data_IF_169979137685
#
_entry.id   IF_169979137685
#
_cell.length_a   1.000
_cell.length_b   1.000
_cell.length_c   1.000
_cell.angle_alpha   90.00
_cell.angle_beta   90.00
_cell.angle_gamma   90.00
#
_symmetry.space_group_name_H-M   'P 1'
#
loop_
_entity.id
_entity.type
_entity.pdbx_description
1 polymer ?
#
# COMPACT_ATOMS: atom_id res chain seq x y z
N UNK A 1 4.27 -30.00 13.08
CA UNK A 1 4.86 -31.88 13.81
C UNK A 1 5.71 -30.20 14.93
N UNK A 2 5.11 -30.31 16.45
CA UNK A 2 6.27 -29.77 16.82
C UNK A 2 7.03 -31.06 17.46
N UNK A 3 8.58 -30.63 17.39
CA UNK A 3 9.48 -31.55 17.01
C UNK A 3 10.13 -31.60 19.18
N UNK A 4 9.75 -32.88 19.54
CA UNK A 4 9.90 -32.81 20.70
C UNK A 4 11.09 -33.67 21.10
N UNK A 5 11.85 -32.62 21.41
CA UNK A 5 13.46 -33.58 22.22
C UNK A 5 13.27 -34.28 23.01
N UNK A 6 13.88 -35.30 22.70
CA UNK A 6 14.23 -36.59 23.51
C UNK A 6 14.51 -36.04 24.89
N UNK A 7 13.95 -37.25 26.03
CA UNK A 7 14.28 -37.22 27.29
C UNK A 7 15.43 -37.11 27.73
N UNK A 8 16.06 -37.87 27.42
CA UNK A 8 17.48 -38.14 27.36
C UNK A 8 18.14 -36.34 27.10
N UNK A 9 18.01 -35.42 25.88
CA UNK A 9 18.62 -34.27 25.42
C UNK A 9 17.88 -33.35 26.46
N UNK A 10 16.84 -33.88 26.89
CA UNK A 10 16.33 -32.20 27.84
C UNK A 10 16.98 -32.44 29.09
N UNK A 11 17.59 -33.67 29.59
CA UNK A 11 18.25 -33.86 31.22
C UNK A 11 19.64 -33.66 30.84
N UNK A 12 20.25 -33.63 29.45
CA UNK A 12 21.41 -33.14 29.45
C UNK A 12 21.76 -31.55 29.36
N UNK A 13 20.72 -31.33 28.40
CA UNK A 13 20.42 -29.70 28.34
C UNK A 13 20.14 -28.73 29.88
N UNK A 14 19.83 -29.74 30.92
CA UNK A 14 19.50 -28.92 31.93
C UNK A 14 20.64 -29.22 33.13
N UNK A 15 21.35 -30.28 32.71
CA UNK A 15 22.69 -30.63 33.48
C UNK A 15 23.72 -29.85 33.15
N UNK A 16 23.65 -29.24 32.17
CA UNK A 16 24.51 -28.49 31.11
C UNK A 16 24.43 -26.62 31.83
N UNK A 17 22.92 -26.18 31.72
CA UNK A 17 22.11 -24.81 32.09
C UNK A 17 22.73 -25.25 33.73
N UNK A 18 23.04 -26.15 35.02
CA UNK A 18 23.14 -26.07 36.05
C UNK A 18 24.35 -25.83 36.38
N UNK A 19 25.60 -26.62 35.69
CA UNK A 19 26.82 -26.35 36.08
C UNK A 19 27.37 -24.63 35.33
N UNK A 20 26.44 -24.33 34.43
CA UNK A 20 26.90 -23.03 34.04
C UNK A 20 26.21 -21.89 34.69
N UNK A 21 25.48 -22.04 36.04
CA UNK A 21 24.36 -21.72 36.56
C UNK A 21 23.33 -20.59 35.46
N UNK A 22 23.22 -21.21 34.81
CA UNK A 22 22.47 -20.44 33.67
C UNK A 22 20.73 -20.91 34.58
N UNK A 23 20.63 -18.96 34.81
CA UNK A 23 19.57 -18.70 35.07
C UNK A 23 18.38 -18.16 33.47
N UNK A 24 17.62 -19.02 33.06
CA UNK A 24 16.34 -18.28 32.51
C UNK A 24 15.91 -17.03 33.02
N UNK A 25 16.26 -15.98 32.42
CA UNK A 25 15.82 -14.31 32.69
C UNK A 25 14.53 -15.00 32.32
N UNK A 26 13.31 -14.82 33.16
CA UNK A 26 11.64 -14.83 32.90
C UNK A 26 12.05 -13.60 32.40
N UNK A 27 11.38 -13.51 31.04
CA UNK A 27 10.87 -12.46 30.22
C UNK A 27 9.88 -11.06 31.37
N UNK A 28 10.32 -10.24 31.90
CA UNK A 28 9.05 -9.49 32.24
C UNK A 28 8.27 -9.16 31.81
N UNK A 29 7.48 -9.48 31.32
CA UNK A 29 6.43 -9.43 29.98
C UNK A 29 5.73 -8.12 30.75
N UNK A 30 6.22 -7.24 31.31
CA UNK A 30 5.38 -6.28 31.84
C UNK A 30 3.76 -5.73 30.84
N UNK A 31 2.89 -6.13 31.85
CA UNK A 31 1.13 -5.74 30.65
C UNK A 31 1.53 -5.14 29.84
N UNK A 32 1.07 -5.12 28.47
CA UNK A 32 0.20 -4.36 27.54
C UNK A 32 0.29 -2.89 27.91
N UNK A 33 1.31 -1.85 27.48
CA UNK A 33 0.53 -0.34 28.22
C UNK A 33 -0.26 0.21 27.57
N UNK A 34 -1.04 -0.36 26.15
CA UNK A 34 -2.02 -0.62 25.77
C UNK A 34 -2.57 -1.12 24.63
N UNK A 35 -3.32 -1.16 24.44
CA UNK A 35 -4.43 -2.39 23.37
C UNK A 35 -5.08 -1.41 21.56
N UNK A 36 -4.14 -1.70 21.02
CA UNK A 36 -4.76 -0.98 19.64
C UNK A 36 -5.38 -1.76 18.99
N UNK A 37 -6.75 -1.23 18.20
CA UNK A 37 -7.15 -2.07 17.29
C UNK A 37 -7.05 -1.48 15.66
N UNK A 38 -6.52 -2.63 15.32
CA UNK A 38 -6.39 -2.43 13.40
C UNK A 38 -7.68 -2.68 12.56
N UNK A 39 -8.21 -2.21 12.12
CA UNK A 39 -8.89 -1.76 11.09
C UNK A 39 -8.97 -1.67 9.50
N UNK A 40 -8.86 -2.82 9.07
CA UNK A 40 -8.15 -2.90 7.48
C UNK A 40 -9.55 -3.20 6.40
N UNK A 41 -9.12 -2.36 5.42
CA UNK A 41 -10.35 -2.04 4.19
C UNK A 41 -9.66 -3.63 3.24
N UNK A 42 -8.55 -3.59 2.89
CA UNK A 42 -8.74 -4.49 2.02
C UNK A 42 -8.03 -6.15 2.79
N UNK A 43 -8.96 -7.01 2.00
CA UNK A 43 -9.09 -8.39 2.31
C UNK A 43 -7.68 -9.10 2.72
N UNK A 44 -7.55 -10.16 2.87
CA UNK A 44 -6.14 -10.75 3.01
C UNK A 44 -6.14 -11.16 1.17
N UNK A 45 -7.28 -11.32 0.86
CA UNK A 45 -6.99 -11.59 -1.08
C UNK A 45 -6.39 -10.79 -1.46
N UNK A 46 -6.90 -9.72 -1.41
CA UNK A 46 -6.67 -8.50 -2.14
C UNK A 46 -5.25 -7.98 -1.81
N UNK A 47 -4.81 -7.65 -0.46
CA UNK A 47 -2.85 -7.88 0.22
C UNK A 47 -2.35 -8.60 -0.89
N UNK A 48 -2.40 -10.04 -1.57
CA UNK A 48 -1.62 -10.46 -2.11
C UNK A 48 -1.24 -9.83 -3.41
N UNK A 49 -2.63 -9.52 -3.99
CA UNK A 49 -2.61 -8.58 -5.71
C UNK A 49 -1.91 -7.15 -5.41
N UNK A 50 -1.84 -6.27 -3.98
CA UNK A 50 -1.04 -5.09 -3.93
C UNK A 50 -0.82 -5.06 -2.52
N UNK A 51 0.55 -5.16 -2.28
CA UNK A 51 1.25 -5.33 -0.71
C UNK A 51 1.20 -3.87 0.06
N UNK A 52 0.66 -3.32 -0.83
CA UNK A 52 0.95 -1.36 0.01
C UNK A 52 0.53 -1.36 0.97
N UNK A 53 -0.79 -2.12 1.37
CA UNK A 53 -1.46 -1.71 3.08
C UNK A 53 -0.90 -3.09 3.75
N UNK A 54 -0.36 -4.07 3.51
CA UNK A 54 0.25 -4.88 4.03
C UNK A 54 1.67 -4.33 4.67
N UNK A 55 2.58 -3.18 4.05
CA UNK A 55 3.72 -2.81 4.27
C UNK A 55 3.39 -1.93 5.52
N UNK A 56 2.49 -1.11 5.30
CA UNK A 56 1.39 -0.35 6.27
C UNK A 56 1.88 -0.80 7.50
N UNK A 57 0.66 -1.75 7.32
CA UNK A 57 0.28 -2.80 8.62
C UNK A 57 1.80 -3.15 9.42
N UNK A 58 2.46 -3.71 8.25
CA UNK A 58 3.98 -4.36 8.84
C UNK A 58 4.52 -2.98 9.91
N UNK A 59 4.64 -1.81 9.64
CA UNK A 59 5.35 -1.07 9.89
C UNK A 59 4.28 -0.24 11.74
N UNK A 60 3.18 -1.02 11.64
CA UNK A 60 2.07 -0.24 12.62
C UNK A 60 2.73 -1.64 14.08
N UNK A 61 2.99 -2.68 13.30
CA UNK A 61 2.89 -3.88 13.91
C UNK A 61 4.45 -4.09 14.39
N UNK A 62 5.55 -3.57 13.73
CA UNK A 62 7.14 -3.62 14.26
C UNK A 62 6.89 -2.13 15.60
N UNK A 63 6.19 -1.36 15.09
CA UNK A 63 6.22 -0.36 16.04
C UNK A 63 5.87 -0.66 17.67
N UNK A 64 4.62 -1.21 17.12
CA UNK A 64 4.26 -1.89 18.38
C UNK A 64 4.83 -2.92 19.12
N UNK A 65 4.72 -3.83 18.89
CA UNK A 65 5.98 -5.11 18.82
C UNK A 65 7.03 -4.47 20.22
N UNK A 66 8.04 -2.94 19.72
CA UNK A 66 9.24 -2.69 19.82
C UNK A 66 8.60 -1.73 21.19
N UNK A 67 7.49 -1.16 21.47
CA UNK A 67 6.67 -0.67 22.71
C UNK A 67 5.92 -1.14 23.48
N UNK A 68 5.80 -2.42 23.22
CA UNK A 68 5.17 -3.13 24.39
C UNK A 68 3.95 -2.37 24.06
N UNK A 69 2.98 -2.69 22.86
CA UNK A 69 1.41 -2.39 22.51
C UNK A 69 0.99 -3.74 21.91
N UNK A 70 -0.16 -4.02 22.41
CA UNK A 70 -0.60 -5.40 22.26
C UNK A 70 -2.22 -4.79 21.08
N UNK A 71 -2.02 -5.54 20.04
CA UNK A 71 -3.18 -5.13 18.93
C UNK A 71 -3.66 -6.50 18.90
N UNK A 72 -5.05 -6.19 18.37
CA UNK A 72 -6.19 -6.88 17.45
C UNK A 72 -6.51 -6.50 16.10
N UNK A 73 -6.35 -7.13 15.08
CA UNK A 73 -6.53 -6.55 13.58
C UNK A 73 -8.39 -7.59 13.17
N UNK A 74 -8.33 -6.88 12.70
CA UNK A 74 -10.13 -7.36 11.75
C UNK A 74 -10.06 -6.46 10.47
N UNK A 75 -10.32 -6.87 9.73
CA UNK A 75 -10.99 -6.73 8.19
C UNK A 75 -12.52 -5.84 8.29
N UNK A 76 -12.24 -4.84 7.45
CA UNK A 76 -13.76 -4.37 6.90
C UNK A 76 -14.85 -5.76 6.96
N UNK A 77 -14.56 -6.38 6.22
CA UNK A 77 -15.08 -7.48 5.57
C UNK A 77 -15.38 -8.30 6.97
N UNK A 78 -15.08 -8.50 8.14
CA UNK A 78 -15.47 -9.22 9.21
C UNK A 78 -16.72 -8.91 9.48
N UNK A 79 -17.87 -9.83 10.16
CA UNK A 79 -18.82 -9.19 10.61
C UNK A 79 -19.20 -8.84 12.08
N UNK A 80 -18.23 -8.96 12.83
CA UNK A 80 -18.08 -8.83 14.14
C UNK A 80 -17.20 -7.96 14.46
N UNK A 81 -15.99 -6.90 13.66
CA UNK A 81 -15.20 -5.73 13.53
C UNK A 81 -15.94 -5.15 14.69
N UNK A 82 -16.84 -4.76 15.09
CA UNK A 82 -17.19 -3.79 15.80
C UNK A 82 -16.93 -4.31 17.44
N UNK A 83 -17.55 -5.75 17.88
CA UNK A 83 -17.41 -6.34 18.79
C UNK A 83 -16.04 -6.39 19.38
N UNK A 84 -14.93 -6.58 18.21
CA UNK A 84 -13.31 -7.01 17.91
C UNK A 84 -12.62 -5.77 18.85
N UNK A 85 -13.44 -4.38 18.08
CA UNK A 85 -12.99 -3.05 18.17
C UNK A 85 -13.08 -2.33 19.46
N UNK A 86 -14.69 -2.93 20.15
CA UNK A 86 -15.16 -2.51 21.33
C UNK A 86 -14.05 -2.43 22.61
N UNK A 87 -13.45 -3.15 22.73
CA UNK A 87 -12.43 -3.19 24.02
C UNK A 87 -10.87 -2.99 23.60
N UNK A 88 -10.39 -2.20 23.33
CA UNK A 88 -9.41 -1.44 22.47
C UNK A 88 -9.01 0.15 23.38
N UNK A 89 -8.05 0.57 23.38
CA UNK A 89 -7.89 1.94 23.77
C UNK A 89 -7.78 3.26 22.83
N UNK A 90 -7.87 2.37 21.60
CA UNK A 90 -7.72 3.37 20.53
C UNK A 90 -7.77 2.47 19.29
N UNK A 91 -8.45 3.40 17.73
CA UNK A 91 -8.45 2.40 16.92
C UNK A 91 -7.23 3.01 15.63
N UNK A 92 -6.26 2.33 14.97
CA UNK A 92 -6.28 2.87 13.52
C UNK A 92 -7.06 1.76 12.41
N UNK A 93 -7.16 2.99 11.45
CA UNK A 93 -8.21 2.40 10.37
C UNK A 93 -7.48 2.48 8.92
N UNK A 94 -6.88 1.68 8.36
CA UNK A 94 -6.16 1.65 7.30
C UNK A 94 -6.92 1.41 5.81
N UNK A 95 -6.97 2.68 5.06
CA UNK A 95 -7.72 2.50 4.15
C UNK A 95 -9.31 3.39 3.67
N UNK A 96 -10.08 3.09 3.16
CA UNK A 96 -10.85 4.04 2.69
C UNK A 96 -12.19 3.53 3.26
N UNK A 97 -12.62 4.57 3.98
CA UNK A 97 -13.90 4.73 4.74
C UNK A 97 -15.19 5.31 4.11
N UNK A 98 -16.45 4.55 3.99
CA UNK A 98 -17.47 6.24 3.55
C UNK A 98 -18.03 6.78 4.96
N UNK A 99 -18.47 7.73 4.40
CA UNK A 99 -18.73 9.00 5.70
C UNK A 99 -19.71 8.03 6.73
N UNK A 100 -20.39 7.36 6.60
CA UNK A 100 -21.42 6.48 7.61
C UNK A 100 -19.99 5.66 8.38
N UNK A 101 -19.39 5.05 7.85
CA UNK A 101 -18.49 3.60 8.56
C UNK A 101 -17.23 5.16 9.43
N UNK A 102 -16.93 6.14 8.77
CA UNK A 102 -16.45 6.95 9.34
C UNK A 102 -17.27 7.41 11.20
N UNK A 103 -18.57 7.90 10.76
CA UNK A 103 -19.32 8.18 11.83
C UNK A 103 -19.62 7.23 12.68
N UNK A 104 -19.72 5.71 12.01
CA UNK A 104 -19.88 4.76 13.08
C UNK A 104 -18.88 4.55 14.19
N UNK A 105 -17.27 4.32 13.69
CA UNK A 105 -16.33 4.04 14.13
C UNK A 105 -15.58 5.10 15.06
N UNK A 106 -16.25 6.38 14.87
CA UNK A 106 -15.80 7.30 15.63
C UNK A 106 -16.85 6.94 16.95
N UNK A 107 -17.76 6.56 16.98
CA UNK A 107 -19.36 6.41 17.66
C UNK A 107 -18.65 5.10 19.03
N UNK A 108 -17.86 4.72 18.01
CA UNK A 108 -16.99 3.04 18.54
C UNK A 108 -16.05 3.58 19.60
N UNK A 109 -15.21 4.40 19.26
CA UNK A 109 -13.95 4.96 20.36
C UNK A 109 -13.56 6.46 19.48
N UNK A 110 -13.43 7.22 20.09
CA UNK A 110 -13.48 8.46 20.05
C UNK A 110 -11.78 8.99 19.58
N UNK A 111 -10.65 7.65 19.93
CA UNK A 111 -9.50 7.81 19.53
C UNK A 111 -9.07 7.08 18.53
N UNK A 112 -9.27 7.40 17.53
CA UNK A 112 -9.21 7.02 15.99
C UNK A 112 -8.20 8.05 15.16
N UNK A 113 -7.63 7.10 14.56
CA UNK A 113 -6.66 7.60 13.25
C UNK A 113 -7.17 6.99 11.78
N UNK A 114 -7.16 7.50 10.92
CA UNK A 114 -7.44 6.79 9.61
C UNK A 114 -5.62 7.57 9.01
N UNK A 115 -5.69 5.80 8.05
CA UNK A 115 -4.10 5.75 7.54
C UNK A 115 -4.38 5.87 6.14
N UNK A 116 -3.94 6.21 5.25
CA UNK A 116 -4.09 6.36 3.75
C UNK A 116 -5.68 7.31 3.49
N UNK A 117 -6.21 7.90 4.29
CA UNK A 117 -7.48 8.25 3.86
C UNK A 117 -7.31 9.69 4.49
N UNK A 118 -7.88 10.45 3.92
CA UNK A 118 -8.17 12.42 4.61
C UNK A 118 -9.69 12.20 5.02
N UNK A 119 -9.88 12.75 5.96
CA UNK A 119 -10.99 12.59 6.70
C UNK A 119 -11.59 14.51 6.88
N UNK A 120 -11.96 14.91 6.27
CA UNK A 120 -12.62 16.31 6.39
C UNK A 120 -13.57 16.84 7.66
N UNK A 121 -12.92 16.28 8.92
CA UNK A 121 -13.41 16.50 10.08
C UNK A 121 -12.24 16.66 11.07
N UNK A 122 -12.47 17.45 11.98
CA UNK A 122 -11.20 19.18 12.80
C UNK A 122 -10.72 18.10 13.94
N UNK A 123 -11.87 17.25 14.36
CA UNK A 123 -11.72 16.29 15.53
C UNK A 123 -11.10 14.60 15.21
N UNK A 124 -11.05 14.24 13.77
CA UNK A 124 -10.46 13.41 13.72
C UNK A 124 -9.00 13.76 13.26
N UNK A 125 -8.32 12.31 13.40
CA UNK A 125 -6.68 12.64 12.89
C UNK A 125 -6.94 11.47 11.61
N UNK A 126 -6.33 12.03 10.95
CA UNK A 126 -5.85 11.47 9.01
C UNK A 126 -4.24 11.54 9.21
N UNK A 127 -3.43 10.31 8.84
CA UNK A 127 -2.24 10.48 7.66
C UNK A 127 -2.41 10.24 6.39
N UNK A 128 -1.93 10.74 5.66
CA UNK A 128 -1.96 10.26 4.07
C UNK A 128 -0.41 10.68 3.76
N UNK A 129 -0.40 10.43 2.44
CA UNK A 129 1.25 10.96 1.48
C UNK A 129 0.71 12.44 1.23
N UNK A 130 1.58 13.09 1.14
CA UNK A 130 1.13 14.40 -0.02
C UNK A 130 1.30 14.06 -1.46
N UNK A 131 0.40 13.13 -2.05
CA UNK A 131 -0.09 12.84 -3.01
C UNK A 131 0.58 13.88 -4.10
N UNK A 132 -0.08 15.00 -4.14
CA UNK A 132 0.18 16.56 -5.04
C UNK A 132 1.56 16.65 -4.64
N UNK A 133 1.91 16.57 -3.46
CA UNK A 133 3.83 17.57 -4.40
C UNK A 133 4.40 15.53 -4.36
N UNK A 134 4.35 14.11 -4.32
CA UNK A 134 4.58 12.84 -5.05
C UNK A 134 4.48 13.05 -6.85
N UNK A 135 3.09 13.40 -6.84
CA UNK A 135 2.84 13.74 -8.36
C UNK A 135 3.42 14.41 -9.13
N UNK A 136 3.56 15.65 -8.66
CA UNK A 136 4.00 17.34 -9.04
C UNK A 136 5.73 16.75 -9.72
N UNK A 137 6.26 15.92 -8.55
CA UNK A 137 7.78 15.99 -8.53
C UNK A 137 7.55 15.05 -10.06
N UNK A 138 7.15 13.67 -10.26
CA UNK A 138 6.82 13.10 -11.08
C UNK A 138 7.20 13.23 -12.07
N UNK A 139 5.91 13.83 -12.41
CA UNK A 139 5.38 14.94 -14.01
C UNK A 139 6.47 15.54 -14.49
N UNK A 140 7.19 16.52 -13.32
CA UNK A 140 8.15 17.65 -13.60
C UNK A 140 9.51 16.30 -13.98
N UNK A 141 9.57 15.74 -13.70
CA UNK A 141 10.69 15.01 -14.13
C UNK A 141 10.87 14.28 -15.64
N UNK A 142 9.32 14.41 -15.51
CA UNK A 142 9.28 13.33 -16.86
C UNK A 142 9.75 14.64 -18.12
N UNK A 143 8.69 15.65 -17.47
CA UNK A 143 9.22 16.97 -18.42
C UNK A 143 10.57 17.17 -18.89
N UNK A 144 11.47 17.34 -18.03
CA UNK A 144 12.40 17.73 -17.26
C UNK A 144 13.37 16.68 -18.27
N UNK A 145 12.97 15.47 -18.72
CA UNK A 145 13.52 14.24 -19.51
C UNK A 145 12.79 14.65 -20.79
N UNK A 146 12.67 15.79 -21.09
CA UNK A 146 11.61 15.85 -22.89
C UNK A 146 10.24 15.42 -23.03
N UNK A 147 9.93 14.55 -22.23
CA UNK A 147 8.52 14.20 -22.58
C UNK A 147 7.50 15.16 -22.56
N UNK A 148 6.24 15.41 -23.47
CA UNK A 148 5.51 16.23 -23.97
C UNK A 148 4.14 15.54 -24.13
N UNK A 149 4.57 13.93 -24.41
CA UNK A 149 3.12 13.41 -24.32
C UNK A 149 3.30 12.58 -23.16
N UNK A 150 2.09 12.21 -22.53
CA UNK A 150 2.45 11.50 -20.90
C UNK A 150 1.30 10.72 -21.01
N UNK A 151 1.06 9.47 -20.54
CA UNK A 151 -0.07 8.45 -20.12
C UNK A 151 -0.01 8.15 -18.70
N UNK A 152 -1.74 7.96 -18.35
CA UNK A 152 -1.70 7.61 -17.04
C UNK A 152 -2.27 6.09 -17.02
N UNK A 153 -1.73 5.46 -16.28
CA UNK A 153 -2.70 4.08 -16.08
C UNK A 153 -3.01 4.18 -14.36
N UNK A 154 -4.28 3.32 -14.09
CA UNK A 154 -4.29 3.65 -12.61
C UNK A 154 -5.33 3.24 -12.37
N UNK A 155 -5.10 2.39 -10.56
CA UNK A 155 -6.47 1.85 -10.19
C UNK A 155 -7.80 2.61 -10.09
N UNK A 156 -8.86 2.21 -9.92
CA UNK A 156 -10.32 2.53 -8.99
C UNK A 156 -10.53 1.90 -7.35
N UNK A 157 -10.66 2.61 -6.70
CA UNK A 157 -10.75 2.22 -5.46
C UNK A 157 -12.43 2.72 -5.28
N UNK A 158 -12.70 1.50 -4.99
CA UNK A 158 -14.67 1.51 -5.18
C UNK A 158 -15.11 1.00 -3.51
N UNK A 159 -15.61 1.34 -2.57
CA UNK A 159 -16.19 0.46 -1.50
C UNK A 159 -17.16 -0.15 -1.93
N UNK A 160 -17.60 -0.86 -0.94
CA UNK A 160 -19.01 -1.93 -0.97
C UNK A 160 -20.19 -0.95 -1.36
N UNK A 161 -20.29 -0.09 -1.32
CA UNK A 161 -21.53 0.65 -1.78
C UNK A 161 -21.29 1.28 -2.81
N UNK A 162 -20.76 0.88 -3.28
CA UNK A 162 -20.20 1.53 -5.08
C UNK A 162 -19.99 2.87 -5.03
N UNK A 163 -19.48 4.00 -4.11
CA UNK A 163 -19.02 4.71 -3.85
C UNK A 163 -17.54 4.71 -4.41
N UNK A 164 -16.84 5.42 -5.58
CA UNK A 164 -15.35 6.00 -6.01
C UNK A 164 -14.60 6.85 -5.18
N UNK A 165 -13.95 6.80 -4.52
CA UNK A 165 -12.76 7.49 -3.99
C UNK A 165 -11.82 7.98 -5.66
N UNK A 166 -11.84 9.22 -5.60
CA UNK A 166 -11.05 10.02 -6.57
C UNK A 166 -9.76 9.86 -6.07
N UNK A 167 -8.84 9.62 -7.08
CA UNK A 167 -7.69 9.35 -7.33
C UNK A 167 -6.89 10.51 -7.38
N UNK A 168 -6.06 10.98 -5.91
CA UNK A 168 -5.41 12.18 -6.20
C UNK A 168 -4.29 11.94 -6.72
N UNK A 169 -3.74 11.16 -7.24
CA UNK A 169 -2.77 11.08 -8.26
C UNK A 169 -3.25 11.11 -9.31
N UNK A 170 -4.59 10.63 -10.09
CA UNK A 170 -4.74 11.17 -11.66
C UNK A 170 -5.35 12.69 -11.62
N UNK A 171 -6.02 13.29 -10.30
CA UNK A 171 -6.17 14.93 -10.56
C UNK A 171 -4.91 15.25 -10.61
N UNK A 172 -4.20 15.14 -9.52
CA UNK A 172 -2.89 15.81 -9.56
C UNK A 172 -1.94 15.56 -10.98
N UNK A 173 -1.85 14.71 -11.87
CA UNK A 173 -1.48 14.39 -13.56
C UNK A 173 -2.23 15.21 -14.30
N UNK A 174 -3.47 15.22 -14.21
CA UNK A 174 -3.98 16.21 -15.16
C UNK A 174 -3.90 17.46 -14.70
N UNK A 175 -4.02 17.44 -13.45
CA UNK A 175 -3.43 19.46 -13.33
C UNK A 175 -2.06 19.73 -13.65
N UNK A 176 -1.28 19.28 -13.50
CA UNK A 176 0.30 19.24 -13.89
C UNK A 176 0.96 19.14 -15.57
N UNK A 177 -0.21 18.23 -15.44
CA UNK A 177 0.09 18.22 -17.23
C UNK A 177 -0.30 19.24 -17.89
N UNK A 178 -1.64 19.84 -17.24
CA UNK A 178 -2.06 21.46 -17.98
C UNK A 178 -1.38 22.65 -17.78
N UNK A 179 -0.60 22.49 -16.75
CA UNK A 179 0.61 23.43 -16.01
C UNK A 179 1.50 23.48 -17.30
N UNK A 180 1.73 22.36 -17.39
CA UNK A 180 3.08 22.02 -18.56
C UNK A 180 2.96 21.83 -19.82
N UNK A 181 1.54 22.27 -20.29
CA UNK A 181 1.54 21.48 -21.43
C UNK A 181 1.69 20.47 -22.25
N UNK A 182 1.41 19.58 -21.49
CA UNK A 182 2.18 17.81 -21.65
C UNK A 182 0.40 17.23 -22.15
N UNK A 183 0.31 16.74 -23.63
CA UNK A 183 -0.48 16.29 -23.72
C UNK A 183 -0.96 14.80 -23.17
N UNK A 184 -2.24 14.69 -22.85
CA UNK A 184 -2.63 13.34 -22.13
C UNK A 184 -3.92 12.84 -22.43
N UNK A 185 -4.44 13.77 -23.82
CA UNK A 185 -6.08 13.07 -23.54
C UNK A 185 -5.89 11.87 -24.83
N UNK A 186 -6.65 11.12 -24.62
CA UNK A 186 -6.57 9.59 -24.82
C UNK A 186 -6.01 8.90 -24.41
N UNK A 187 -4.95 8.67 -23.19
CA UNK A 187 -3.71 8.20 -22.53
C UNK A 187 -4.31 8.00 -21.34
N UNK A 188 -5.18 8.00 -20.75
CA UNK A 188 -5.71 7.77 -19.56
C UNK A 188 -6.89 6.51 -19.53
N UNK A 189 -5.97 6.08 -18.79
CA UNK A 189 -6.88 4.13 -18.28
C UNK A 189 -6.85 3.93 -16.64
N UNK A 190 -8.19 3.43 -16.26
CA UNK A 190 -8.03 2.87 -15.14
C UNK A 190 -9.21 1.75 -14.99
N UNK A 191 -8.20 0.61 -14.26
CA UNK A 191 -8.90 -0.47 -13.79
C UNK A 191 -8.81 -1.08 -12.67
N UNK A 192 -8.21 -2.26 -12.05
CA UNK A 192 -8.26 -2.70 -10.43
C UNK A 192 -6.97 -2.23 -10.05
N UNK A 193 -6.06 -1.83 -9.17
CA UNK A 193 -4.82 -1.93 -8.67
C UNK A 193 -4.40 -3.57 -8.59
N UNK A 194 -3.78 -4.07 -9.70
CA UNK A 194 -2.99 -4.55 -10.15
C UNK A 194 -2.03 -5.12 -10.60
N UNK A 195 -1.23 -5.82 -11.04
CA UNK A 195 -0.27 -5.96 -12.25
C UNK A 195 -0.36 -6.56 -13.47
N UNK A 196 -1.78 -7.62 -13.36
CA UNK A 196 -3.14 -7.99 -14.58
C UNK A 196 -3.57 -6.73 -14.78
N UNK A 197 -4.04 -5.97 -14.21
CA UNK A 197 -4.74 -5.11 -14.74
C UNK A 197 -3.65 -4.52 -15.35
N UNK A 198 -2.31 -3.85 -15.03
CA UNK A 198 -1.24 -2.72 -15.84
C UNK A 198 -1.36 -3.04 -17.14
N UNK A 199 -0.92 -4.62 -17.00
CA UNK A 199 -0.90 -5.58 -18.35
C UNK A 199 -2.48 -5.39 -19.32
N UNK A 200 -3.36 -5.50 -19.06
CA UNK A 200 -4.64 -5.08 -19.39
C UNK A 200 -4.84 -3.83 -20.04
N UNK A 201 -4.83 -2.96 -19.33
CA UNK A 201 -4.26 -1.61 -19.45
C UNK A 201 -3.54 -0.86 -20.53
N UNK A 202 -2.10 -1.44 -20.32
CA UNK A 202 -1.54 -1.40 -21.55
C UNK A 202 -1.80 -1.93 -23.18
N UNK A 203 -2.16 -3.12 -22.58
CA UNK A 203 -2.72 -4.09 -23.86
C UNK A 203 -3.47 -3.22 -24.60
N UNK A 204 -4.83 -2.89 -24.28
CA UNK A 204 -5.77 -2.03 -24.64
C UNK A 204 -5.06 -0.83 -25.50
N UNK A 205 -3.74 0.14 -24.72
CA UNK A 205 -3.43 1.52 -25.31
C UNK A 205 -2.54 1.11 -26.42
N UNK A 206 -1.75 0.05 -26.12
CA UNK A 206 -0.88 -0.49 -27.54
C UNK A 206 -2.03 -1.07 -28.28
N UNK A 207 -2.85 -1.40 -28.47
CA UNK A 207 -4.48 -2.00 -29.59
C UNK A 207 -4.56 -0.76 -30.38
N UNK A 208 -4.76 0.36 -29.52
CA UNK A 208 -5.63 1.83 -30.53
C UNK A 208 -4.13 2.46 -31.51
N UNK A 209 -3.23 1.82 -31.35
CA UNK A 209 -2.16 2.18 -32.47
C UNK A 209 -1.28 3.49 -31.94
N UNK A 210 -1.41 3.97 -30.67
CA UNK A 210 -1.00 5.64 -30.42
C UNK A 210 -0.61 5.27 -29.31
N UNK A 211 0.66 5.64 -29.25
CA UNK A 211 1.04 5.82 -27.27
C UNK A 211 1.68 6.91 -27.15
N UNK A 212 2.27 7.52 -25.75
CA UNK A 212 2.41 8.66 -25.84
C UNK A 212 3.69 8.37 -25.19
N UNK A 213 5.02 9.01 -25.30
CA UNK A 213 6.06 9.00 -24.61
C UNK A 213 6.47 8.40 -23.44
N UNK A 214 5.79 8.25 -22.64
CA UNK A 214 6.05 7.90 -21.47
C UNK A 214 4.31 7.80 -20.52
N UNK A 215 4.45 6.73 -19.79
CA UNK A 215 3.81 6.45 -18.83
C UNK A 215 4.28 6.52 -17.76
N UNK A 216 3.14 7.06 -16.45
CA UNK A 216 3.01 7.47 -15.37
C UNK A 216 1.78 6.04 -14.86
N UNK A 217 2.27 5.29 -14.21
CA UNK A 217 1.24 4.22 -13.28
C UNK A 217 1.40 4.55 -12.20
N UNK A 218 -0.06 4.57 -11.70
CA UNK A 218 -0.11 5.02 -10.41
C UNK A 218 0.25 3.79 -9.19
N UNK A 219 0.47 2.77 -9.36
CA UNK A 219 1.57 1.66 -8.70
C UNK A 219 2.15 1.28 -8.99
N UNK A 220 3.23 0.98 -8.50
CA UNK A 220 4.20 -0.20 -9.26
C UNK A 220 4.06 -1.74 -9.90
N UNK A 221 3.11 -2.19 -9.18
CA UNK A 221 2.02 -3.45 -9.44
C UNK A 221 1.72 -2.68 -10.83
N UNK A 222 1.08 -2.33 -11.26
CA UNK A 222 0.50 -1.80 -12.41
C UNK A 222 1.25 -1.24 -13.45
N UNK A 223 2.84 -0.50 -13.08
CA UNK A 223 3.79 -0.40 -13.65
C UNK A 223 4.22 -1.36 -14.18
N UNK A 224 4.58 -2.67 -13.89
CA UNK A 224 5.57 -4.05 -13.69
C UNK A 224 4.46 -4.54 -14.84
N UNK A 225 3.13 -4.59 -14.69
CA UNK A 225 2.03 -5.41 -15.96
C UNK A 225 2.43 -4.56 -17.18
N UNK A 226 2.35 -3.04 -16.99
CA UNK A 226 2.48 -2.37 -18.14
C UNK A 226 3.84 -2.60 -19.12
N UNK A 227 4.69 -2.73 -18.31
CA UNK A 227 6.61 -2.86 -18.69
C UNK A 227 5.94 -4.67 -19.61
N UNK A 228 5.63 -5.19 -18.69
CA UNK A 228 5.50 -6.62 -19.54
C UNK A 228 4.59 -6.60 -20.97
N UNK A 229 3.72 -5.70 -21.31
CA UNK A 229 2.47 -5.72 -21.93
C UNK A 229 3.35 -5.04 -23.35
N UNK A 230 4.33 -3.94 -23.25
CA UNK A 230 5.19 -3.47 -23.72
C UNK A 230 5.91 -3.96 -24.70
N UNK A 231 7.20 -4.94 -23.81
CA UNK A 231 7.99 -5.68 -24.31
C UNK A 231 7.39 -7.01 -25.11
N UNK A 232 6.49 -7.63 -24.76
CA UNK A 232 5.83 -8.81 -25.44
C UNK A 232 5.11 -7.96 -27.10
N UNK A 233 4.98 -7.12 -26.72
CA UNK A 233 4.69 -6.16 -28.55
C UNK A 233 5.87 -5.54 -29.13
N UNK A 234 7.09 -5.80 -28.40
CA UNK A 234 8.30 -5.76 -29.33
C UNK A 234 9.11 -3.91 -28.56
N UNK A 235 7.94 -3.30 -28.00
CA UNK A 235 8.42 -1.60 -27.37
C UNK A 235 9.76 -1.78 -26.37
N UNK A 236 10.75 -1.07 -26.35
CA UNK A 236 11.83 -0.73 -25.50
C UNK A 236 11.64 -0.10 -24.90
N UNK A 237 12.04 -0.36 -23.50
CA UNK A 237 11.92 0.33 -22.17
C UNK A 237 13.36 0.47 -22.13
N UNK A 238 14.10 2.44 -21.99
CA UNK A 238 12.89 3.23 -22.19
C UNK A 238 13.19 4.28 -23.70
N UNK A 239 13.89 2.98 -24.66
CA UNK A 239 14.00 4.20 -25.47
C UNK A 239 12.59 4.19 -26.47
N UNK A 240 11.50 3.31 -26.55
CA UNK A 240 10.70 3.74 -27.37
C UNK A 240 9.68 4.40 -26.29
N UNK A 241 9.19 4.31 -25.22
CA UNK A 241 8.52 4.32 -24.28
C UNK A 241 9.23 4.73 -22.74
N UNK A 242 9.07 5.47 -22.23
CA UNK A 242 9.36 5.44 -20.79
C UNK A 242 8.23 5.24 -19.86
N UNK A 243 8.92 4.03 -19.02
CA UNK A 243 7.37 4.08 -17.82
C UNK A 243 8.06 4.45 -16.50
N UNK A 244 6.99 5.37 -15.71
CA UNK A 244 7.36 5.68 -13.86
C UNK A 244 6.01 4.85 -13.26
N UNK A 245 6.74 4.00 -12.34
CA UNK A 245 5.90 3.57 -10.84
C UNK A 245 5.45 4.59 -9.87
N UNK A 246 4.76 3.87 -9.04
CA UNK A 246 4.64 4.59 -7.48
C UNK A 246 4.63 3.55 -6.57
N UNK A 247 5.24 3.82 -5.48
CA UNK A 247 5.50 3.10 -4.32
C UNK A 247 6.92 2.87 -4.02
N UNK A 248 7.74 2.58 -4.77
CA UNK A 248 9.16 2.16 -4.50
C UNK A 248 9.43 0.59 -4.22
N UNK A 249 8.24 -0.26 -4.29
CA UNK A 249 8.29 -1.67 -3.74
C UNK A 249 9.59 -2.21 -4.09
N UNK A 250 9.64 -3.25 -3.71
CA UNK A 250 10.82 -4.30 -3.71
C UNK A 250 11.29 -4.80 -4.79
N UNK A 251 10.00 -5.30 -5.70
CA UNK A 251 10.24 -5.65 -6.76
C UNK A 251 10.40 -4.37 -8.05
N UNK A 252 10.45 -3.52 -7.80
CA UNK A 252 10.53 -2.57 -8.68
C UNK A 252 12.07 -2.29 -9.46
N UNK A 253 12.70 -2.90 -8.12
CA UNK A 253 14.18 -2.72 -8.46
C UNK A 253 14.78 -3.93 -9.55
N UNK A 254 14.01 -5.23 -9.24
CA UNK A 254 14.22 -6.13 -10.34
C UNK A 254 13.71 -6.43 -11.44
N UNK A 255 13.21 -5.37 -12.02
CA UNK A 255 12.34 -5.23 -13.42
C UNK A 255 13.36 -5.08 -14.48
N UNK A 256 13.46 -5.53 -15.88
CA UNK A 256 14.32 -5.50 -16.48
C UNK A 256 13.55 -4.40 -17.97
N UNK A 257 14.17 -2.98 -17.97
CA UNK A 257 15.12 -2.63 -16.87
C UNK A 257 14.57 -2.14 -15.56
N UNK A 258 15.26 -1.79 -14.42
CA UNK A 258 14.82 -1.54 -13.21
C UNK A 258 13.74 -0.07 -12.84
N UNK A 259 12.59 -0.33 -12.74
CA UNK A 259 11.88 0.55 -13.01
C UNK A 259 11.77 2.00 -12.15
N UNK A 260 11.86 3.10 -12.72
CA UNK A 260 11.90 3.92 -11.94
C UNK A 260 10.62 4.53 -11.14
N UNK A 261 10.26 4.90 -10.19
CA UNK A 261 9.68 4.97 -9.63
C UNK A 261 9.38 6.05 -8.39
N UNK A 262 8.32 6.29 -8.13
CA UNK A 262 8.18 7.34 -6.68
C UNK A 262 8.15 6.79 -5.20
N UNK A 263 9.49 7.07 -4.83
CA UNK A 263 9.35 6.29 -3.37
C UNK A 263 7.79 7.05 -2.16
N UNK A 264 7.43 5.89 -1.73
CA UNK A 264 6.57 5.79 -0.58
C UNK A 264 7.07 5.92 0.61
N UNK A 265 7.05 6.66 1.74
CA UNK A 265 7.48 5.89 2.88
C UNK A 265 6.42 5.14 3.48
N UNK A 266 5.66 3.94 3.54
CA UNK A 266 5.37 3.14 3.63
C UNK A 266 5.90 2.35 5.31
#
# INVERSE_FOLDING_TARGET
TTLSTSLETKQKIFAVAKELNYVKKKRVTSAPSCRIGILQWFSSKQEIEDNYYFLMRQGIEDYCSKNNISIVRTFKTDNDYQNVLSDVDGIICLGKFSKQEIKLLHSLNNKIVFLDMTVENIEITSVSLDFRQAVSDAIKYLYDLGHRTVGFIGGIEQLEDGTIFPDKRLNTFTDICDELNIKYDGFIIQDKFSTSSGYKMMSEMISKGNLPTAIFAASDHIAIGAMRALQENGYKIPEDISVMGFDNTELSGYTNPPLTTVNAPV
#
